data_IF_952724351147
#
_entry.id   IF_952724351147
#
_cell.length_a   1.000
_cell.length_b   1.000
_cell.length_c   1.000
_cell.angle_alpha   90.00
_cell.angle_beta   90.00
_cell.angle_gamma   90.00
#
_symmetry.space_group_name_H-M   'P 1'
#
loop_
_entity.id
_entity.type
_entity.pdbx_description
1 polymer ?
#
# COMPACT_ATOMS: atom_id res chain seq x y z
N UNK A 1 -13.15 24.63 0.45
CA UNK A 1 -13.68 23.01 -0.21
C UNK A 1 -12.56 21.91 -0.16
N UNK A 2 -13.40 21.47 0.46
CA UNK A 2 -11.68 20.56 1.55
C UNK A 2 -11.93 19.43 0.32
N UNK A 3 -11.15 18.60 -0.62
CA UNK A 3 -11.17 18.10 -1.42
C UNK A 3 -10.60 16.38 -0.26
N UNK A 4 -12.07 15.82 0.05
CA UNK A 4 -11.81 14.44 0.52
C UNK A 4 -10.77 13.56 0.03
N UNK A 5 -9.51 13.80 0.49
CA UNK A 5 -8.77 12.76 0.20
C UNK A 5 -8.75 11.41 0.37
N UNK A 6 -9.57 10.79 -0.90
CA UNK A 6 -10.09 9.28 -1.05
C UNK A 6 -8.58 9.03 -1.73
N UNK A 7 -9.20 7.06 -0.76
CA UNK A 7 -7.89 6.64 -0.98
C UNK A 7 -8.03 6.01 -3.11
N UNK A 8 -6.96 6.36 -4.12
CA UNK A 8 -6.75 6.19 -5.12
C UNK A 8 -5.48 5.86 -5.46
N UNK A 9 -5.54 4.88 -7.09
CA UNK A 9 -4.52 4.98 -7.60
C UNK A 9 -4.08 5.25 -9.08
N UNK A 10 -3.48 5.76 -9.50
CA UNK A 10 -3.62 6.77 -10.55
C UNK A 10 -2.39 5.69 -11.84
N UNK A 11 -2.50 5.22 -12.93
CA UNK A 11 -1.56 4.91 -13.44
C UNK A 11 -1.04 5.64 -15.13
N UNK A 12 -0.21 5.98 -15.14
CA UNK A 12 0.30 6.78 -15.79
C UNK A 12 1.76 6.34 -17.08
N UNK A 13 1.48 6.52 -18.28
CA UNK A 13 2.86 6.26 -19.01
C UNK A 13 3.47 7.51 -19.45
N UNK A 14 4.41 7.44 -19.76
CA UNK A 14 5.57 8.16 -20.08
C UNK A 14 5.58 7.97 -21.95
N UNK A 15 4.73 8.37 -22.56
CA UNK A 15 4.60 8.42 -23.77
C UNK A 15 6.36 7.93 -24.72
N UNK A 16 6.89 9.20 -24.67
CA UNK A 16 8.14 9.18 -25.05
C UNK A 16 9.30 8.04 -24.55
N UNK A 17 9.04 7.28 -23.52
CA UNK A 17 9.93 6.09 -22.85
C UNK A 17 8.84 5.28 -22.53
N UNK A 18 9.96 4.26 -22.53
CA UNK A 18 8.83 2.88 -22.55
C UNK A 18 9.16 2.65 -21.02
N UNK A 19 8.64 3.48 -20.07
CA UNK A 19 8.12 3.58 -18.97
C UNK A 19 6.90 3.76 -18.26
N UNK A 20 6.32 2.84 -17.79
CA UNK A 20 4.85 3.03 -16.90
C UNK A 20 5.24 3.91 -15.72
N UNK A 21 4.35 4.28 -14.78
CA UNK A 21 4.62 5.55 -13.60
C UNK A 21 3.12 4.89 -13.06
N UNK A 22 2.86 4.82 -11.60
CA UNK A 22 2.05 4.35 -10.78
C UNK A 22 2.34 5.29 -9.34
N UNK A 23 0.65 6.36 -8.98
CA UNK A 23 0.63 6.95 -7.66
C UNK A 23 -0.39 6.44 -6.94
N UNK A 24 -0.25 5.80 -5.44
CA UNK A 24 -1.30 5.93 -4.70
C UNK A 24 -1.46 6.36 -3.76
N UNK A 25 -2.64 6.59 -3.28
CA UNK A 25 -2.67 7.61 -2.19
C UNK A 25 -3.87 6.62 -1.57
N UNK A 26 -3.78 5.71 -0.16
CA UNK A 26 -4.49 4.88 0.99
C UNK A 26 -4.16 5.27 2.15
N UNK A 27 -4.78 6.43 2.30
CA UNK A 27 -5.00 7.15 3.61
C UNK A 27 -6.41 6.74 4.78
N UNK A 28 -7.16 6.47 3.73
CA UNK A 28 -8.35 5.99 4.36
C UNK A 28 -8.38 4.46 4.76
N UNK A 29 -7.90 3.82 3.64
CA UNK A 29 -7.46 2.04 3.86
C UNK A 29 -6.52 2.17 5.07
N UNK A 30 -5.44 2.64 5.07
CA UNK A 30 -4.53 3.02 6.16
C UNK A 30 -5.07 3.17 7.81
N UNK A 31 -6.22 3.85 7.89
CA UNK A 31 -6.87 3.96 9.12
C UNK A 31 -7.33 3.42 9.17
N UNK A 32 -8.41 2.66 8.74
CA UNK A 32 -9.30 1.43 8.87
C UNK A 32 -8.22 0.06 9.26
N UNK A 33 -7.67 0.11 8.65
CA UNK A 33 -6.34 -1.27 9.56
C UNK A 33 -5.72 -0.87 10.60
N UNK A 34 -5.29 0.00 11.04
CA UNK A 34 -5.04 0.55 12.21
C UNK A 34 -6.09 0.74 13.42
N UNK A 35 -7.61 1.00 12.66
CA UNK A 35 -8.80 0.98 13.72
C UNK A 35 -8.68 -0.58 14.12
N UNK A 36 -8.90 -0.38 15.98
CA UNK A 36 -9.03 -1.42 17.07
C UNK A 36 -7.68 -1.99 16.99
N UNK A 37 -6.66 -1.67 16.34
CA UNK A 37 -4.80 -2.16 17.08
C UNK A 37 -4.39 -1.05 17.50
N UNK A 38 -3.25 -1.20 19.07
CA UNK A 38 -2.85 -0.17 19.14
C UNK A 38 -1.12 -0.48 18.98
N UNK A 39 -0.55 -0.36 17.77
CA UNK A 39 0.28 -0.79 17.38
C UNK A 39 1.64 0.45 17.68
N UNK A 40 2.79 -0.09 18.13
CA UNK A 40 4.07 1.01 18.33
C UNK A 40 3.79 1.39 17.14
N UNK A 41 4.67 2.73 16.77
CA UNK A 41 4.79 3.82 15.56
C UNK A 41 5.83 2.63 14.78
N UNK A 42 6.46 2.18 15.05
CA UNK A 42 7.65 1.44 14.00
C UNK A 42 6.90 0.19 13.22
N UNK A 43 5.63 -0.60 14.30
CA UNK A 43 4.93 -1.42 13.25
C UNK A 43 4.14 -0.54 12.19
N UNK A 44 3.47 0.36 12.48
CA UNK A 44 2.59 1.64 11.97
C UNK A 44 3.21 1.74 10.76
N UNK A 45 4.44 2.79 10.97
CA UNK A 45 5.12 3.03 9.89
C UNK A 45 5.36 1.34 8.95
N UNK A 46 5.82 0.31 9.31
CA UNK A 46 6.04 -0.75 8.33
C UNK A 46 5.17 -1.64 7.55
N UNK A 47 3.32 -1.48 7.96
CA UNK A 47 2.51 -1.99 7.82
C UNK A 47 1.57 -1.16 6.71
N UNK A 48 2.43 0.70 7.01
CA UNK A 48 1.68 1.38 5.75
C UNK A 48 2.59 1.08 4.61
N UNK A 49 4.28 0.72 4.93
CA UNK A 49 4.62 0.60 3.69
C UNK A 49 4.45 -0.75 2.98
N UNK A 50 3.84 -1.92 3.78
CA UNK A 50 3.21 -2.77 3.03
C UNK A 50 2.07 -2.46 2.35
N UNK A 51 1.06 -1.70 2.77
CA UNK A 51 -0.22 -1.37 1.98
C UNK A 51 0.01 -0.55 0.57
N UNK A 52 1.16 0.17 0.81
CA UNK A 52 1.76 1.05 -0.24
C UNK A 52 2.08 0.03 -1.38
N UNK A 53 3.13 -0.70 -1.00
CA UNK A 53 4.07 -1.49 -2.17
C UNK A 53 2.86 -2.66 -2.43
N UNK A 54 1.87 -3.03 -1.41
CA UNK A 54 0.95 -4.43 -2.01
C UNK A 54 0.58 -3.65 -3.50
N UNK A 55 -0.27 -2.82 -3.04
CA UNK A 55 -1.15 -1.85 -3.80
C UNK A 55 -0.68 -1.40 -5.07
N UNK A 56 0.68 -1.13 -5.80
CA UNK A 56 1.53 -0.74 -6.08
C UNK A 56 1.48 -2.29 -6.85
N UNK A 57 2.07 -2.96 -6.16
CA UNK A 57 2.34 -4.57 -6.73
C UNK A 57 0.76 -5.25 -7.26
N UNK A 58 -0.03 -4.90 -6.76
CA UNK A 58 -1.45 -5.52 -7.40
C UNK A 58 -2.10 -5.03 -8.98
N UNK A 59 -1.79 -3.80 -9.11
CA UNK A 59 -1.48 -2.59 -10.32
C UNK A 59 -0.82 -3.33 -11.18
N UNK A 60 -0.27 -3.84 -10.78
CA UNK A 60 1.02 -4.80 -12.20
C UNK A 60 0.90 -6.25 -12.43
N UNK A 61 -0.36 -7.11 -11.90
CA UNK A 61 -0.57 -8.07 -11.68
C UNK A 61 -1.09 -7.60 -13.54
N UNK A 62 -1.25 -9.14 -14.33
CA UNK A 62 -1.63 -9.05 -15.67
C UNK A 62 -3.13 -10.40 -15.64
N UNK A 63 -3.45 -10.93 -14.90
CA UNK A 63 -4.85 -11.50 -14.27
C UNK A 63 -5.40 -10.95 -13.27
N UNK A 64 -7.10 -11.36 -13.25
CA UNK A 64 -7.29 -11.38 -12.22
C UNK A 64 -7.17 -12.22 -11.11
N UNK A 65 -6.81 -12.02 -9.57
CA UNK A 65 -6.59 -12.46 -8.45
C UNK A 65 -5.77 -11.72 -7.37
N UNK A 66 -5.71 -12.60 -6.27
CA UNK A 66 -5.38 -11.68 -5.18
C UNK A 66 -3.96 -11.96 -4.58
N UNK A 67 -3.20 -10.89 -4.46
CA UNK A 67 -1.94 -10.92 -3.54
C UNK A 67 -1.89 -10.94 -2.25
N UNK A 68 -0.84 -11.37 -1.43
CA UNK A 68 -0.48 -11.00 -0.19
C UNK A 68 1.23 -11.04 -0.51
N UNK A 69 1.53 -9.74 0.68
CA UNK A 69 2.60 -9.55 0.84
C UNK A 69 2.99 -9.72 2.84
N UNK A 70 3.95 -10.32 3.07
CA UNK A 70 4.08 -10.48 4.03
C UNK A 70 5.19 -10.29 4.56
N UNK A 71 5.99 -10.36 5.77
CA UNK A 71 7.43 -9.69 6.38
C UNK A 71 7.01 -10.96 7.35
N UNK A 72 8.00 -11.55 7.38
CA UNK A 72 8.40 -12.79 8.16
C UNK A 72 9.84 -12.69 9.46
N UNK A 73 10.32 -12.83 9.87
CA UNK A 73 11.32 -12.89 10.85
C UNK A 73 11.55 -12.97 12.36
N UNK A 74 12.46 -13.26 12.93
CA UNK A 74 12.65 -13.72 14.71
C UNK A 74 12.60 -12.91 15.31
N UNK A 75 12.22 -11.13 14.96
CA UNK A 75 12.43 -10.44 15.86
C UNK A 75 10.51 -10.32 16.61
N UNK A 76 10.62 -8.96 17.29
CA UNK A 76 9.82 -8.82 18.59
C UNK A 76 8.37 -8.72 17.79
N UNK A 77 8.35 -8.55 16.46
CA UNK A 77 7.30 -8.66 15.61
C UNK A 77 7.36 -9.80 14.33
N UNK A 78 6.59 -11.02 14.50
CA UNK A 78 7.30 -12.46 14.05
C UNK A 78 6.63 -12.25 12.78
N UNK A 79 5.21 -11.62 12.30
CA UNK A 79 4.77 -11.51 10.79
C UNK A 79 4.30 -9.81 11.04
N UNK A 80 4.48 -9.29 9.67
CA UNK A 80 3.41 -8.45 9.37
C UNK A 80 2.86 -8.46 7.61
#
# INVERSE_FOLDING_TARGET
MKMAQHDQLHRYLFEQFAVRGELVTVSETWKQILENHNYPLPVKALLGELLVATSLLTATLKFAGDITVQLQGDGPMSLA
#
